data_IF_413187731914
#
_entry.id   IF_413187731914
#
_cell.length_a   1.000
_cell.length_b   1.000
_cell.length_c   1.000
_cell.angle_alpha   90.00
_cell.angle_beta   90.00
_cell.angle_gamma   90.00
#
_symmetry.space_group_name_H-M   'P 1'
#
loop_
_entity.id
_entity.type
_entity.pdbx_description
1 polymer ?
#
# COMPACT_ATOMS: atom_id res chain seq x y z
N UNK A 1 -18.75 25.40 -53.34
CA UNK A 1 -18.25 24.19 -52.79
C UNK A 1 -19.13 23.71 -51.43
N UNK A 2 -19.58 22.92 -51.93
CA UNK A 2 -21.19 21.78 -51.30
C UNK A 2 -21.03 22.30 -49.71
N UNK A 3 -21.61 22.62 -48.68
CA UNK A 3 -23.09 22.65 -48.40
C UNK A 3 -23.48 21.39 -47.15
N UNK A 4 -23.82 21.99 -46.19
CA UNK A 4 -24.88 22.35 -45.57
C UNK A 4 -25.31 20.67 -44.68
N UNK A 5 -25.43 20.59 -43.19
CA UNK A 5 -26.42 20.17 -42.71
C UNK A 5 -27.23 18.92 -42.96
N UNK A 6 -27.82 17.72 -42.13
CA UNK A 6 -28.34 17.55 -41.42
C UNK A 6 -28.71 16.34 -40.19
N UNK A 7 -29.46 16.38 -39.17
CA UNK A 7 -29.98 15.34 -38.80
C UNK A 7 -30.61 14.03 -39.67
N UNK A 8 -30.69 12.40 -39.24
CA UNK A 8 -31.73 11.96 -38.56
C UNK A 8 -31.57 10.40 -38.59
N UNK A 9 -32.54 10.35 -37.32
CA UNK A 9 -32.59 8.38 -36.65
C UNK A 9 -32.82 7.65 -37.73
N UNK A 10 -32.60 6.41 -37.27
CA UNK A 10 -32.84 4.95 -37.30
C UNK A 10 -32.36 3.99 -36.98
N UNK A 11 -32.76 3.35 -35.63
CA UNK A 11 -33.90 2.73 -35.53
C UNK A 11 -33.56 1.07 -35.96
N UNK A 12 -33.89 0.31 -35.19
CA UNK A 12 -33.33 -1.23 -34.86
C UNK A 12 -33.20 -2.19 -36.38
N UNK A 13 -32.32 -3.24 -35.74
CA UNK A 13 -32.32 -4.90 -36.62
C UNK A 13 -31.72 -5.40 -35.12
N UNK A 14 -32.65 -6.36 -34.79
CA UNK A 14 -32.28 -7.70 -33.94
C UNK A 14 -31.35 -8.49 -35.21
N UNK A 15 -30.09 -9.22 -34.33
CA UNK A 15 -29.51 -10.48 -35.06
C UNK A 15 -29.25 -11.36 -33.71
N UNK A 16 -29.52 -12.19 -33.96
CA UNK A 16 -29.62 -13.11 -32.77
C UNK A 16 -28.75 -14.11 -33.39
N UNK A 17 -27.56 -14.92 -32.00
CA UNK A 17 -27.72 -16.22 -31.87
C UNK A 17 -26.28 -16.77 -32.83
N UNK A 18 -25.90 -17.98 -32.39
CA UNK A 18 -24.91 -19.00 -32.65
C UNK A 18 -23.99 -18.70 -34.28
N UNK A 19 -22.82 -18.90 -33.45
CA UNK A 19 -21.66 -19.84 -33.39
C UNK A 19 -20.02 -19.01 -33.72
N UNK A 20 -19.06 -19.79 -32.75
CA UNK A 20 -17.90 -19.30 -32.16
C UNK A 20 -16.97 -19.35 -33.90
N UNK A 21 -15.87 -18.16 -34.02
CA UNK A 21 -14.98 -18.14 -35.20
C UNK A 21 -14.06 -19.17 -35.01
N UNK A 22 -13.09 -19.85 -35.74
CA UNK A 22 -11.92 -20.59 -35.59
C UNK A 22 -10.70 -20.64 -35.26
N UNK A 23 -9.82 -20.63 -35.03
CA UNK A 23 -8.48 -20.55 -34.09
C UNK A 23 -7.68 -21.18 -35.37
N UNK A 24 -7.02 -20.10 -35.88
CA UNK A 24 -5.54 -20.32 -36.86
C UNK A 24 -4.90 -21.35 -36.08
N UNK A 25 -4.33 -22.62 -36.83
CA UNK A 25 -3.32 -23.57 -36.45
C UNK A 25 -1.75 -23.05 -36.25
N UNK A 26 -1.35 -23.38 -35.00
CA UNK A 26 0.16 -23.00 -34.68
C UNK A 26 1.26 -24.00 -35.40
N UNK A 27 1.59 -23.63 -36.35
CA UNK A 27 2.78 -24.35 -36.58
C UNK A 27 4.13 -25.31 -36.34
N UNK A 28 4.17 -26.54 -35.89
CA UNK A 28 4.99 -27.58 -35.75
C UNK A 28 5.79 -27.23 -36.72
N UNK A 29 7.20 -26.47 -35.67
CA UNK A 29 8.61 -26.42 -35.22
C UNK A 29 8.94 -27.47 -34.57
N UNK A 30 9.93 -28.28 -34.65
CA UNK A 30 10.20 -29.24 -33.05
C UNK A 30 11.10 -28.64 -32.02
N UNK A 31 10.97 -27.54 -31.67
CA UNK A 31 11.62 -27.42 -30.79
C UNK A 31 10.72 -27.41 -29.35
N UNK A 32 11.38 -28.75 -29.06
CA UNK A 32 10.69 -28.48 -27.68
C UNK A 32 10.91 -27.70 -26.66
N UNK A 33 10.00 -26.86 -26.20
CA UNK A 33 9.99 -25.85 -25.73
C UNK A 33 10.53 -26.43 -23.83
N UNK A 34 11.67 -26.45 -23.54
CA UNK A 34 12.14 -26.78 -22.54
C UNK A 34 11.81 -25.75 -21.55
N UNK A 35 11.22 -25.08 -21.00
CA UNK A 35 10.57 -23.91 -20.37
C UNK A 35 10.15 -25.18 -19.14
N UNK A 36 11.13 -26.12 -18.97
CA UNK A 36 10.90 -26.75 -17.75
C UNK A 36 11.84 -25.68 -16.94
N UNK A 37 10.53 -25.08 -15.69
CA UNK A 37 11.44 -23.82 -15.29
C UNK A 37 13.10 -24.36 -14.38
N UNK A 38 13.74 -23.39 -15.16
CA UNK A 38 15.11 -23.40 -14.13
C UNK A 38 14.64 -23.48 -13.00
N UNK A 39 14.48 -24.19 -12.06
CA UNK A 39 14.94 -24.00 -10.76
C UNK A 39 16.62 -24.12 -10.28
N UNK A 40 17.09 -23.18 -10.69
CA UNK A 40 18.22 -22.89 -10.41
C UNK A 40 18.08 -23.42 -8.67
N UNK A 41 18.87 -23.81 -8.11
CA UNK A 41 18.85 -24.19 -6.99
C UNK A 41 18.94 -23.07 -6.36
N UNK A 42 18.01 -22.47 -5.36
CA UNK A 42 17.80 -21.42 -4.62
C UNK A 42 19.32 -22.11 -3.25
N UNK A 43 19.80 -20.12 -3.00
CA UNK A 43 20.56 -20.83 -1.82
C UNK A 43 19.44 -21.12 -0.84
N UNK A 44 19.37 -22.01 0.29
CA UNK A 44 18.24 -22.08 1.21
C UNK A 44 18.98 -20.68 2.32
N UNK A 45 19.76 -19.86 2.28
CA UNK A 45 20.39 -19.31 3.48
C UNK A 45 20.18 -17.64 3.44
N UNK A 46 20.25 -17.23 2.00
CA UNK A 46 20.12 -15.95 1.18
C UNK A 46 19.28 -15.89 -0.14
N UNK A 47 18.19 -16.72 -0.38
CA UNK A 47 17.04 -16.90 -1.11
C UNK A 47 17.75 -16.64 -2.48
N UNK A 48 19.13 -16.08 -2.98
CA UNK A 48 19.57 -16.27 -4.24
C UNK A 48 19.26 -16.87 -5.04
N UNK A 49 19.07 -17.29 -5.96
CA UNK A 49 18.70 -17.96 -7.06
C UNK A 49 19.97 -18.28 -8.00
N UNK A 50 20.38 -19.53 -8.14
CA UNK A 50 21.93 -20.07 -8.91
C UNK A 50 21.89 -19.87 -10.12
N UNK A 51 22.60 -19.11 -11.17
CA UNK A 51 22.70 -18.88 -12.82
C UNK A 51 23.19 -20.32 -13.57
N UNK A 52 24.72 -21.10 -12.42
CA UNK A 52 24.99 -22.60 -12.65
C UNK A 52 24.35 -22.97 -12.01
N UNK A 53 23.41 -24.57 -12.22
CA UNK A 53 23.39 -25.09 -11.18
C UNK A 53 23.97 -26.28 -11.44
N UNK A 54 24.92 -27.07 -10.13
CA UNK A 54 25.65 -27.89 -9.90
C UNK A 54 25.14 -29.05 -11.22
N UNK A 55 24.84 -29.08 -12.12
CA UNK A 55 24.53 -30.55 -12.98
C UNK A 55 25.75 -30.23 -13.85
N UNK A 56 26.38 -31.69 -14.16
CA UNK A 56 27.25 -31.72 -14.26
C UNK A 56 27.29 -31.45 -16.00
N UNK A 57 26.65 -30.68 -16.76
CA UNK A 57 26.04 -30.31 -18.08
C UNK A 57 25.92 -28.84 -17.83
N UNK A 58 25.92 -28.11 -16.93
CA UNK A 58 25.79 -26.65 -16.89
C UNK A 58 26.85 -25.83 -18.02
N UNK A 59 26.63 -25.41 -18.98
CA UNK A 59 27.45 -24.88 -19.70
C UNK A 59 27.06 -22.91 -19.68
N UNK A 60 27.84 -21.96 -19.34
CA UNK A 60 27.43 -20.64 -20.26
C UNK A 60 26.96 -20.47 -21.51
N UNK A 61 27.28 -21.05 -22.53
CA UNK A 61 27.24 -21.18 -24.15
C UNK A 61 25.67 -20.94 -24.17
N UNK A 62 24.69 -20.17 -25.02
CA UNK A 62 23.58 -20.16 -24.95
C UNK A 62 23.45 -21.12 -26.02
N UNK A 63 22.27 -22.43 -26.11
CA UNK A 63 22.32 -23.11 -27.48
C UNK A 63 21.64 -22.29 -28.52
N UNK A 64 22.33 -22.71 -29.61
CA UNK A 64 22.08 -21.75 -31.13
C UNK A 64 23.65 -22.01 -31.82
N UNK A 65 23.74 -21.36 -32.77
CA UNK A 65 24.49 -21.34 -34.36
C UNK A 65 26.24 -20.97 -33.71
N UNK A 66 26.37 -21.56 -32.88
CA UNK A 66 27.49 -21.31 -32.02
C UNK A 66 28.48 -22.57 -31.83
N UNK A 67 28.29 -23.26 -32.17
CA UNK A 67 29.31 -24.81 -32.14
C UNK A 67 31.11 -24.33 -32.34
N UNK A 68 30.97 -23.34 -32.39
CA UNK A 68 32.82 -22.49 -33.06
C UNK A 68 32.98 -22.33 -31.75
N UNK A 69 32.60 -22.17 -30.61
CA UNK A 69 33.29 -21.48 -29.39
C UNK A 69 34.05 -22.66 -28.54
N UNK A 70 35.66 -22.17 -28.46
CA UNK A 70 36.12 -23.40 -27.36
C UNK A 70 34.98 -23.52 -26.55
N UNK A 71 35.49 -24.72 -25.24
CA UNK A 71 34.48 -25.76 -24.85
C UNK A 71 34.84 -25.05 -23.18
N UNK A 72 34.19 -24.61 -22.68
CA UNK A 72 33.98 -23.78 -21.81
C UNK A 72 34.16 -24.37 -20.38
N UNK A 73 34.06 -25.67 -20.17
CA UNK A 73 34.45 -26.39 -19.06
C UNK A 73 35.64 -26.45 -17.58
N UNK A 74 36.88 -25.07 -18.86
CA UNK A 74 37.76 -24.52 -17.93
C UNK A 74 37.44 -23.47 -16.95
N UNK A 75 36.44 -22.70 -17.70
CA UNK A 75 35.43 -21.78 -17.08
C UNK A 75 34.71 -22.54 -16.09
N UNK A 76 33.99 -23.06 -16.35
CA UNK A 76 33.09 -23.57 -15.18
C UNK A 76 33.76 -24.50 -14.36
N UNK A 77 35.24 -25.03 -13.99
CA UNK A 77 35.86 -25.85 -13.18
C UNK A 77 36.18 -24.53 -12.56
N UNK A 78 36.60 -23.75 -12.56
CA UNK A 78 37.15 -21.79 -12.14
C UNK A 78 36.16 -21.65 -11.47
N UNK A 79 34.33 -21.61 -12.05
CA UNK A 79 33.29 -21.16 -10.90
C UNK A 79 33.54 -21.83 -9.89
N UNK A 80 33.69 -23.75 -10.12
CA UNK A 80 32.97 -24.28 -9.41
C UNK A 80 34.42 -24.22 -8.25
N UNK A 81 35.28 -24.22 -8.45
CA UNK A 81 36.84 -23.72 -7.54
C UNK A 81 36.40 -22.66 -6.69
N UNK A 82 35.59 -21.18 -7.35
CA UNK A 82 35.54 -19.97 -6.70
C UNK A 82 34.47 -20.34 -5.46
N UNK A 83 33.43 -21.18 -6.17
CA UNK A 83 32.42 -21.08 -5.08
C UNK A 83 33.05 -22.02 -4.31
N UNK A 84 33.65 -22.93 -4.36
CA UNK A 84 34.25 -23.82 -2.84
C UNK A 84 35.27 -23.34 -2.01
N UNK A 85 35.66 -21.78 -2.31
CA UNK A 85 36.78 -21.09 -2.07
C UNK A 85 35.97 -20.21 -0.90
N UNK A 86 34.66 -19.68 -1.39
CA UNK A 86 33.79 -18.97 -0.93
C UNK A 86 32.78 -19.55 0.29
N UNK A 87 32.77 -20.70 0.10
CA UNK A 87 31.98 -21.67 1.26
C UNK A 87 33.23 -21.71 2.21
N UNK A 88 34.19 -21.57 2.05
CA UNK A 88 35.34 -21.14 3.39
C UNK A 88 34.76 -20.10 4.38
N UNK A 89 34.51 -18.67 3.28
CA UNK A 89 34.30 -17.69 3.81
C UNK A 89 33.20 -17.78 4.86
N UNK A 90 33.31 -16.97 6.33
CA UNK A 90 32.39 -16.89 7.26
C UNK A 90 31.10 -15.72 6.30
N UNK A 91 29.94 -16.08 6.29
CA UNK A 91 28.83 -15.41 5.25
C UNK A 91 28.29 -13.80 6.34
N UNK A 92 29.38 -13.59 7.11
CA UNK A 92 29.07 -12.11 8.20
C UNK A 92 30.23 -11.93 8.31
N UNK A 93 31.03 -11.01 7.99
CA UNK A 93 32.04 -10.40 9.13
C UNK A 93 31.75 -9.01 9.44
N UNK A 94 32.16 -8.82 10.39
CA UNK A 94 31.89 -7.63 10.40
C UNK A 94 33.01 -7.20 11.66
N UNK A 95 33.75 -5.85 10.64
CA UNK A 95 34.65 -5.20 10.93
C UNK A 95 34.27 -4.50 12.53
N UNK A 96 35.62 -5.02 13.18
CA UNK A 96 35.82 -3.57 13.87
C UNK A 96 35.39 -1.92 13.90
N UNK A 97 34.23 -1.40 14.67
CA UNK A 97 34.11 0.02 14.55
C UNK A 97 35.55 0.41 15.13
N UNK A 98 36.52 -0.03 15.37
CA UNK A 98 37.78 0.84 16.44
C UNK A 98 38.35 1.22 15.04
N UNK A 99 38.27 2.59 14.71
CA UNK A 99 39.53 3.36 14.11
C UNK A 99 40.63 2.99 13.85
N UNK A 100 41.12 1.85 12.86
CA UNK A 100 42.26 1.00 12.01
C UNK A 100 43.18 2.11 11.97
N UNK A 101 43.64 3.48 12.45
CA UNK A 101 44.53 4.03 11.57
C UNK A 101 45.54 5.11 12.41
N UNK A 102 46.55 5.83 12.41
CA UNK A 102 47.09 6.59 12.65
C UNK A 102 46.16 7.80 13.54
N UNK A 103 46.09 7.97 15.22
CA UNK A 103 44.74 8.72 15.52
C UNK A 103 45.77 10.36 15.21
N UNK A 104 44.71 11.54 14.65
CA UNK A 104 45.21 12.23 14.06
C UNK A 104 45.72 13.15 15.38
N UNK A 105 46.72 13.90 15.43
CA UNK A 105 47.39 14.87 16.86
C UNK A 105 46.52 15.32 17.29
N UNK A 106 46.67 15.58 18.35
CA UNK A 106 44.97 16.79 19.40
C UNK A 106 45.32 17.97 19.03
N UNK A 107 46.29 18.28 18.30
CA UNK A 107 46.21 19.79 18.00
C UNK A 107 45.44 20.18 16.56
N UNK A 108 45.10 18.78 16.10
CA UNK A 108 44.56 19.02 15.03
C UNK A 108 42.85 19.15 15.09
N UNK A 109 42.52 18.54 16.12
CA UNK A 109 40.85 17.83 16.56
C UNK A 109 39.84 18.84 16.93
N UNK A 110 40.30 20.12 17.37
CA UNK A 110 39.79 21.51 17.91
C UNK A 110 39.43 22.98 17.18
N UNK A 111 39.14 23.21 16.71
CA UNK A 111 38.31 24.70 16.00
C UNK A 111 36.56 24.81 15.66
N UNK A 112 36.31 24.35 16.95
CA UNK A 112 34.63 24.84 16.54
C UNK A 112 34.01 24.97 18.05
N UNK A 113 34.44 26.17 18.46
CA UNK A 113 33.21 26.80 20.27
C UNK A 113 32.72 25.94 21.00
N UNK A 114 33.02 25.85 21.71
CA UNK A 114 32.64 25.95 23.18
C UNK A 114 31.70 26.90 23.48
N UNK A 115 30.48 25.82 24.16
CA UNK A 115 30.29 26.54 25.47
C UNK A 115 29.09 25.60 26.22
N UNK A 116 29.96 25.36 27.40
CA UNK A 116 29.15 24.78 28.97
C UNK A 116 28.03 24.10 28.80
N UNK A 117 28.69 22.90 29.11
CA UNK A 117 28.37 21.80 30.31
C UNK A 117 29.09 20.75 30.77
N UNK A 118 29.92 20.48 31.34
CA UNK A 118 30.93 19.11 31.55
C UNK A 118 29.55 18.10 32.70
N UNK A 119 29.46 17.36 32.22
CA UNK A 119 29.21 16.05 32.73
C UNK A 119 30.03 15.32 32.15
N UNK A 120 30.65 14.85 32.56
CA UNK A 120 31.70 13.42 32.85
C UNK A 120 30.80 12.22 33.25
N UNK A 121 30.46 11.56 32.28
CA UNK A 121 29.83 9.74 32.75
C UNK A 121 30.42 9.11 31.80
N UNK A 122 31.78 8.69 32.34
CA UNK A 122 32.80 7.54 31.88
C UNK A 122 31.48 6.31 31.49
N UNK A 123 31.19 5.97 30.34
CA UNK A 123 30.81 4.69 29.36
C UNK A 123 31.00 4.69 27.99
N UNK A 124 31.82 3.58 28.11
CA UNK A 124 32.81 2.81 26.94
C UNK A 124 31.66 3.57 25.57
N UNK A 125 32.14 3.35 24.63
CA UNK A 125 32.21 4.07 23.11
C UNK A 125 31.34 2.97 22.09
N UNK A 126 30.45 3.37 21.77
CA UNK A 126 29.18 3.00 20.79
C UNK A 126 28.58 4.11 20.22
N UNK A 127 29.71 5.60 19.93
CA UNK A 127 28.27 6.05 18.71
C UNK A 127 28.81 5.84 17.17
N UNK A 128 27.71 5.57 16.43
CA UNK A 128 27.49 5.41 15.23
C UNK A 128 27.16 4.61 14.39
N UNK A 129 26.06 3.99 14.32
CA UNK A 129 25.34 3.70 12.80
C UNK A 129 23.70 4.59 12.93
N UNK A 130 23.45 5.25 13.99
CA UNK A 130 22.12 5.94 14.13
C UNK A 130 22.16 7.39 14.64
N UNK A 131 23.82 8.28 14.03
CA UNK A 131 23.71 9.67 13.77
C UNK A 131 23.09 10.03 12.55
N UNK A 132 21.49 9.25 12.20
CA UNK A 132 20.59 10.04 11.46
C UNK A 132 20.55 11.16 12.55
N UNK A 133 20.66 12.03 11.98
CA UNK A 133 20.83 13.76 12.95
C UNK A 133 19.50 13.63 13.65
N UNK A 134 19.87 14.67 15.10
CA UNK A 134 19.42 14.55 16.27
C UNK A 134 17.50 15.17 15.23
N UNK A 135 16.92 14.19 14.95
CA UNK A 135 15.30 14.70 13.93
C UNK A 135 14.55 14.36 14.79
N UNK A 136 13.80 15.38 15.99
CA UNK A 136 13.33 15.33 17.19
C UNK A 136 11.94 14.62 17.07
N UNK A 137 11.54 13.73 16.18
CA UNK A 137 10.70 13.12 15.71
C UNK A 137 10.28 11.87 16.75
N UNK A 138 10.78 11.79 17.46
CA UNK A 138 10.81 10.25 18.42
C UNK A 138 11.53 10.31 19.55
N UNK A 139 11.02 9.63 20.46
CA UNK A 139 11.54 9.53 21.45
C UNK A 139 11.76 7.79 22.22
N UNK A 140 12.47 7.17 23.42
CA UNK A 140 12.40 6.35 23.79
C UNK A 140 12.14 5.98 25.17
N UNK A 141 11.01 4.97 25.52
CA UNK A 141 10.52 5.01 26.53
C UNK A 141 10.11 3.55 26.87
N UNK A 142 10.59 3.46 27.83
CA UNK A 142 10.55 1.69 27.93
C UNK A 142 10.60 0.48 27.27
N UNK A 143 11.45 -0.11 26.70
CA UNK A 143 11.99 -0.25 25.54
C UNK A 143 11.49 -0.14 24.25
N UNK A 144 10.53 0.63 24.57
CA UNK A 144 9.85 1.10 22.73
C UNK A 144 10.78 2.68 21.79
N UNK A 145 10.33 2.47 21.07
CA UNK A 145 10.59 3.58 20.30
C UNK A 145 9.17 4.31 19.99
N UNK A 146 9.16 5.46 20.62
CA UNK A 146 7.96 6.16 20.17
C UNK A 146 8.19 7.40 19.12
N UNK A 147 7.63 7.65 18.14
CA UNK A 147 7.40 8.68 17.24
C UNK A 147 6.68 9.95 18.20
N UNK A 148 7.10 11.48 17.93
CA UNK A 148 7.10 12.52 18.61
C UNK A 148 5.91 13.21 17.37
N UNK A 149 4.85 13.88 17.59
CA UNK A 149 4.04 13.68 16.64
C UNK A 149 4.38 15.95 16.29
N UNK A 150 4.46 15.80 15.02
CA UNK A 150 5.21 16.74 14.85
C UNK A 150 4.32 18.27 14.93
N UNK A 151 3.16 18.19 15.57
CA UNK A 151 2.29 19.35 15.88
C UNK A 151 3.00 19.61 17.49
N UNK A 152 3.65 19.07 18.24
CA UNK A 152 3.96 19.26 19.34
C UNK A 152 5.58 19.95 19.47
N UNK A 153 5.72 20.44 18.69
CA UNK A 153 7.45 21.21 18.78
C UNK A 153 7.04 22.52 18.66
N UNK A 154 6.45 23.01 19.71
CA UNK A 154 6.26 24.38 20.92
C UNK A 154 6.53 24.52 21.90
N UNK A 155 8.17 24.82 21.95
CA UNK A 155 8.87 25.08 23.12
C UNK A 155 9.21 26.68 22.59
N UNK A 156 8.79 27.11 22.01
CA UNK A 156 8.75 28.62 21.43
C UNK A 156 7.21 29.60 21.84
N UNK A 157 7.47 29.43 23.35
CA UNK A 157 6.04 30.20 23.68
C UNK A 157 6.07 32.16 23.26
N UNK A 158 6.13 32.21 22.27
CA UNK A 158 5.84 33.12 21.91
C UNK A 158 4.69 33.18 20.44
N UNK A 159 3.34 32.38 21.07
CA UNK A 159 2.29 31.98 20.88
C UNK A 159 1.49 32.92 20.41
N UNK A 160 2.00 33.07 18.64
CA UNK A 160 1.00 34.15 17.61
C UNK A 160 -0.78 33.96 17.95
N UNK A 161 -0.93 35.14 18.26
CA UNK A 161 -2.38 35.47 18.55
C UNK A 161 -3.13 34.52 17.81
N UNK A 162 -2.81 34.61 16.27
CA UNK A 162 -3.27 34.03 14.85
C UNK A 162 -3.51 32.26 15.49
N UNK A 163 -2.21 31.71 15.58
CA UNK A 163 -2.20 30.55 15.55
C UNK A 163 -2.90 29.82 16.58
N UNK A 164 -3.27 30.89 18.23
CA UNK A 164 -4.03 30.24 18.86
C UNK A 164 -5.69 30.13 18.27
N UNK A 165 -5.86 31.38 17.91
CA UNK A 165 -7.11 31.51 17.00
C UNK A 165 -7.83 29.90 16.17
N UNK A 166 -6.40 30.10 15.14
CA UNK A 166 -6.56 29.50 14.55
C UNK A 166 -7.06 27.95 14.61
N UNK A 167 -6.08 27.39 16.03
CA UNK A 167 -7.04 25.96 17.21
C UNK A 167 -7.99 26.40 17.68
N UNK A 168 -8.64 27.47 18.26
CA UNK A 168 -10.21 27.49 18.71
C UNK A 168 -10.91 27.28 17.80
N UNK A 169 -10.56 27.85 16.54
CA UNK A 169 -11.43 27.38 15.43
C UNK A 169 -11.61 26.36 14.91
N UNK A 170 -10.42 25.75 14.67
CA UNK A 170 -10.22 24.16 14.37
C UNK A 170 -11.31 23.21 15.50
N UNK A 171 -10.65 23.70 16.96
CA UNK A 171 -11.81 22.41 17.71
C UNK A 171 -12.74 23.09 17.78
N UNK A 172 -13.22 24.52 17.78
CA UNK A 172 -14.94 24.81 17.27
C UNK A 172 -15.55 24.48 16.20
N UNK A 173 -14.83 24.07 15.02
CA UNK A 173 -15.12 23.29 14.01
C UNK A 173 -15.59 21.46 13.93
N UNK A 174 -14.80 20.95 14.65
CA UNK A 174 -14.29 19.72 15.15
C UNK A 174 -15.71 19.17 16.06
N UNK A 175 -15.97 20.18 17.22
CA UNK A 175 -17.02 20.53 18.05
C UNK A 175 -18.16 19.92 17.45
N UNK A 176 -18.50 21.05 16.57
CA UNK A 176 -19.47 21.32 15.53
C UNK A 176 -19.66 20.17 14.54
N UNK A 177 -19.30 19.46 14.29
CA UNK A 177 -19.04 18.34 13.26
C UNK A 177 -19.20 17.04 14.02
N UNK A 178 -18.23 16.69 15.21
CA UNK A 178 -18.72 15.91 16.15
C UNK A 178 -20.10 15.78 16.40
N UNK A 179 -20.88 16.90 16.89
CA UNK A 179 -22.12 17.43 17.37
C UNK A 179 -23.55 16.81 16.59
N UNK A 180 -23.27 17.24 14.97
CA UNK A 180 -23.95 16.56 13.98
C UNK A 180 -23.78 15.56 13.74
N UNK A 181 -22.72 14.85 13.69
CA UNK A 181 -22.41 13.58 13.61
C UNK A 181 -23.11 12.41 14.51
N UNK A 182 -22.85 13.09 16.13
CA UNK A 182 -24.00 12.49 17.10
C UNK A 182 -25.23 12.43 17.10
N UNK A 183 -25.62 13.26 16.68
CA UNK A 183 -27.50 14.06 16.20
C UNK A 183 -27.64 12.93 15.15
N UNK A 184 -27.01 12.69 14.11
CA UNK A 184 -27.20 12.05 12.70
C UNK A 184 -27.56 10.63 13.39
N UNK A 185 -26.48 9.89 14.32
CA UNK A 185 -26.16 8.76 14.64
C UNK A 185 -27.71 8.46 15.53
N UNK A 186 -27.99 9.30 16.56
CA UNK A 186 -29.17 9.35 17.34
C UNK A 186 -30.01 9.01 16.53
N UNK A 187 -30.60 9.42 15.78
CA UNK A 187 -31.95 9.39 14.60
C UNK A 187 -31.60 8.04 13.88
N UNK A 188 -30.45 7.72 13.11
CA UNK A 188 -30.13 6.50 12.53
C UNK A 188 -30.57 5.08 13.97
N UNK A 189 -30.14 5.42 14.83
CA UNK A 189 -30.41 4.24 16.44
C UNK A 189 -31.87 4.70 16.55
N UNK A 190 -32.45 5.49 16.23
CA UNK A 190 -34.08 5.37 16.51
C UNK A 190 -35.00 4.05 15.83
N UNK A 191 -36.24 4.01 16.65
CA UNK A 191 -36.82 3.03 15.98
C UNK A 191 -37.53 3.02 15.04
N UNK A 192 -37.28 2.32 14.13
CA UNK A 192 -37.79 2.85 12.81
C UNK A 192 -39.68 3.05 12.57
N UNK A 193 -40.31 3.90 11.91
CA UNK A 193 -41.80 4.45 12.45
C UNK A 193 -42.23 2.82 11.58
N UNK A 194 -43.49 2.33 11.93
CA UNK A 194 -44.15 0.78 11.38
C UNK A 194 -44.12 1.40 10.38
N UNK A 195 -44.31 0.12 9.26
CA UNK A 195 -44.24 0.44 7.76
C UNK A 195 -42.73 1.24 7.05
N UNK A 196 -42.30 2.01 8.01
CA UNK A 196 -40.82 2.49 6.49
C UNK A 196 -40.43 1.57 5.85
N UNK A 197 -40.37 0.32 5.75
CA UNK A 197 -39.77 -0.40 4.86
C UNK A 197 -40.34 -0.50 3.23
N UNK A 198 -42.09 -0.32 3.47
CA UNK A 198 -42.86 -0.27 2.02
C UNK A 198 -42.40 1.32 1.56
N UNK A 199 -41.82 2.27 2.21
CA UNK A 199 -41.85 3.27 1.71
C UNK A 199 -40.43 4.09 1.27
N UNK A 200 -39.36 2.24 1.12
CA UNK A 200 -38.20 2.10 0.32
C UNK A 200 -38.25 2.03 -1.06
N UNK A 201 -37.90 1.82 -1.98
CA UNK A 201 -37.93 1.88 -3.51
C UNK A 201 -37.16 0.54 -3.76
N UNK A 202 -37.76 0.01 -4.78
CA UNK A 202 -37.02 -1.52 -5.14
C UNK A 202 -35.41 -1.33 -5.69
N UNK A 203 -35.12 -0.23 -6.02
CA UNK A 203 -33.09 0.13 -6.20
C UNK A 203 -32.81 0.18 -5.00
N UNK A 204 -33.47 0.76 -3.65
CA UNK A 204 -32.62 0.81 -2.31
C UNK A 204 -32.32 -0.39 -1.69
N UNK A 205 -30.98 -1.08 -2.51
CA UNK A 205 -31.17 -2.02 -1.30
C UNK A 205 -30.97 -1.88 -0.06
N UNK A 206 -31.13 -2.67 1.07
CA UNK A 206 -30.85 -2.62 2.47
C UNK A 206 -29.70 -3.54 2.99
N UNK A 207 -29.80 -5.15 2.17
CA UNK A 207 -28.94 -6.30 2.35
C UNK A 207 -27.72 -6.32 1.04
N UNK A 208 -26.38 -6.04 1.73
CA UNK A 208 -25.38 -6.78 1.10
C UNK A 208 -24.85 -8.37 1.04
N UNK A 209 -24.92 -9.09 0.22
CA UNK A 209 -24.80 -10.64 0.39
C UNK A 209 -23.25 -10.43 0.51
N UNK A 210 -22.93 -11.77 0.61
CA UNK A 210 -21.51 -11.95 1.16
C UNK A 210 -20.47 -11.35 0.03
N UNK A 211 -19.63 -10.97 0.21
CA UNK A 211 -18.66 -10.04 -0.61
C UNK A 211 -17.63 -11.19 -1.57
N UNK A 212 -17.74 -12.36 -1.29
CA UNK A 212 -16.98 -13.42 -2.02
C UNK A 212 -17.56 -13.31 -3.46
N UNK A 213 -18.96 -12.89 -3.76
CA UNK A 213 -19.69 -13.02 -5.22
C UNK A 213 -18.70 -10.91 -5.69
N UNK A 214 -18.16 -11.23 -6.63
CA UNK A 214 -17.85 -9.91 -7.49
C UNK A 214 -18.81 -8.96 -8.23
N UNK A 215 -20.00 -9.69 -8.09
CA UNK A 215 -21.35 -9.28 -8.44
C UNK A 215 -21.55 -8.41 -7.53
N UNK A 216 -21.79 -8.47 -6.35
CA UNK A 216 -22.02 -7.81 -4.88
C UNK A 216 -21.20 -6.90 -5.01
N UNK A 217 -19.87 -6.73 -5.54
CA UNK A 217 -19.01 -5.67 -5.37
C UNK A 217 -19.23 -4.51 -6.22
N UNK A 218 -19.32 -5.38 -7.22
CA UNK A 218 -20.05 -4.69 -8.98
C UNK A 218 -21.25 -3.45 -8.40
N UNK A 219 -21.81 -4.33 -7.85
CA UNK A 219 -23.30 -3.43 -7.95
C UNK A 219 -23.24 -2.50 -6.86
N UNK A 220 -22.89 -2.82 -5.76
CA UNK A 220 -22.63 -2.16 -4.67
C UNK A 220 -21.79 -0.81 -5.15
N UNK A 221 -20.64 -0.81 -5.57
CA UNK A 221 -19.77 0.08 -6.21
C UNK A 221 -20.48 0.90 -7.10
N UNK A 222 -21.42 0.11 -7.92
CA UNK A 222 -22.52 1.67 -8.69
C UNK A 222 -23.36 2.14 -8.27
N UNK A 223 -23.85 1.37 -7.26
CA UNK A 223 -24.90 1.81 -6.05
C UNK A 223 -24.28 3.70 -5.23
N UNK A 224 -22.96 3.04 -4.88
CA UNK A 224 -22.20 3.97 -4.03
C UNK A 224 -21.71 5.59 -5.29
N UNK A 225 -21.89 4.97 -6.70
CA UNK A 225 -21.84 6.08 -7.51
C UNK A 225 -23.17 6.81 -8.25
N UNK A 226 -24.03 6.22 -8.36
CA UNK A 226 -24.86 6.55 -8.82
C UNK A 226 -26.16 7.41 -7.88
N UNK A 227 -26.35 6.86 -7.06
CA UNK A 227 -27.38 7.29 -5.90
C UNK A 227 -26.33 7.81 -4.45
N UNK A 228 -27.92 8.38 -4.13
CA UNK A 228 -27.54 8.96 -2.84
C UNK A 228 -27.78 7.82 -1.17
N UNK A 229 -26.89 8.24 -0.11
CA UNK A 229 -27.50 7.29 0.56
C UNK A 229 -28.67 7.98 1.23
N UNK A 230 -30.11 7.17 1.18
CA UNK A 230 -31.34 7.36 1.61
C UNK A 230 -31.11 7.13 3.34
N UNK A 231 -31.49 8.05 4.55
CA UNK A 231 -31.85 7.65 5.84
C UNK A 231 -32.32 6.38 6.46
N UNK A 232 -33.74 6.23 5.55
CA UNK A 232 -34.31 5.09 5.80
C UNK A 232 -33.65 3.54 5.49
N UNK A 233 -32.86 3.85 4.27
CA UNK A 233 -31.86 2.54 3.98
C UNK A 233 -31.05 2.25 4.69
N UNK A 234 -30.32 3.08 5.24
CA UNK A 234 -29.20 3.57 6.33
C UNK A 234 -29.84 2.28 7.61
N UNK A 235 -30.80 2.87 8.23
CA UNK A 235 -31.73 2.78 9.07
C UNK A 235 -32.04 0.80 9.44
N UNK A 236 -32.51 0.34 8.09
CA UNK A 236 -32.47 -0.47 7.51
C UNK A 236 -31.94 -1.80 7.21
N UNK A 237 -30.28 -1.06 6.97
CA UNK A 237 -29.44 -1.70 6.68
C UNK A 237 -28.96 -2.66 8.06
N UNK A 238 -28.79 -4.00 7.78
CA UNK A 238 -27.97 -5.08 9.03
C UNK A 238 -26.55 -4.60 9.13
N UNK A 239 -26.13 -4.67 10.97
CA UNK A 239 -24.79 -4.23 10.99
C UNK A 239 -23.77 -4.60 9.84
N UNK A 240 -23.73 -6.49 9.57
CA UNK A 240 -23.44 -6.89 8.98
C UNK A 240 -22.72 -6.47 7.22
N UNK A 241 -24.09 -6.31 6.85
CA UNK A 241 -24.35 -5.41 5.72
C UNK A 241 -23.69 -3.81 5.09
N UNK A 242 -23.43 -3.23 6.46
CA UNK A 242 -22.65 -1.94 6.71
C UNK A 242 -21.31 -2.05 6.60
N UNK A 243 -20.92 -3.15 7.52
CA UNK A 243 -19.51 -3.38 7.14
C UNK A 243 -19.24 -4.08 5.99
N UNK A 244 -19.91 -4.68 5.37
CA UNK A 244 -19.27 -4.87 4.00
C UNK A 244 -19.51 -3.82 3.04
N UNK A 245 -20.54 -3.57 2.32
CA UNK A 245 -20.82 -2.15 1.85
C UNK A 245 -19.33 -0.98 2.49
N UNK A 246 -19.09 -0.86 3.39
CA UNK A 246 -17.67 -0.04 3.88
C UNK A 246 -16.67 -0.81 3.48
N UNK A 247 -16.83 -1.95 3.49
CA UNK A 247 -15.33 -2.49 2.49
C UNK A 247 -15.41 -2.41 1.73
N UNK A 248 -16.52 -2.44 0.65
CA UNK A 248 -16.48 -2.25 -0.61
C UNK A 248 -16.13 -0.73 -1.00
N UNK A 249 -16.17 0.00 -0.62
CA UNK A 249 -15.86 1.41 -0.37
C UNK A 249 -14.44 2.03 -0.02
N UNK A 250 -13.86 1.30 1.14
CA UNK A 250 -12.42 0.87 1.36
C UNK A 250 -11.67 0.22 0.57
N UNK A 251 -12.48 -0.98 -0.14
CA UNK A 251 -11.16 -1.78 -1.04
C UNK A 251 -11.33 -1.43 -2.62
N UNK A 252 -12.64 -0.50 -2.57
CA UNK A 252 -12.82 0.27 -4.34
C UNK A 252 -11.56 1.35 -4.46
N UNK A 253 -11.55 1.32 -5.92
CA UNK A 253 -11.25 3.07 -6.48
C UNK A 253 -12.02 4.10 -5.90
N UNK A 254 -11.92 4.13 -4.80
CA UNK A 254 -12.88 5.44 -4.04
C UNK A 254 -11.78 6.43 -3.49
N UNK A 255 -11.10 5.95 -2.70
CA UNK A 255 -9.56 6.55 -2.34
C UNK A 255 -8.26 6.31 -2.91
N UNK A 256 -8.23 6.14 -4.24
CA UNK A 256 -6.75 6.18 -4.88
C UNK A 256 -6.32 7.33 -5.22
N UNK A 257 -5.13 7.29 -4.74
CA UNK A 257 -4.57 8.68 -4.91
C UNK A 257 -4.88 9.53 -6.81
N UNK A 258 -5.21 10.91 -6.28
CA UNK A 258 -5.23 11.01 -7.48
C UNK A 258 -6.82 11.70 -8.37
N UNK A 259 -7.68 11.18 -7.46
CA UNK A 259 -9.21 11.36 -7.56
C UNK A 259 -9.85 12.30 -6.16
N UNK A 260 -10.63 13.17 -6.32
CA UNK A 260 -11.31 14.12 -5.18
C UNK A 260 -12.66 12.91 -5.16
N UNK A 261 -12.59 12.94 -3.57
CA UNK A 261 -13.71 12.26 -2.92
C UNK A 261 -14.91 13.00 -3.71
N UNK A 262 -15.83 12.08 -3.78
CA UNK A 262 -16.90 13.10 -4.57
C UNK A 262 -18.45 12.64 -3.63
N UNK A 263 -19.08 13.91 -3.36
CA UNK A 263 -19.90 14.53 -2.43
C UNK A 263 -20.47 13.13 -2.24
N UNK A 264 -20.95 12.21 -2.99
CA UNK A 264 -22.02 10.88 -2.84
C UNK A 264 -21.09 10.39 -2.08
N UNK A 265 -19.67 10.09 -2.12
CA UNK A 265 -18.95 8.77 -1.78
C UNK A 265 -18.73 9.08 0.10
N UNK A 266 -18.42 10.74 -0.09
CA UNK A 266 -18.33 11.00 1.50
C UNK A 266 -19.43 10.91 2.15
N UNK A 267 -20.91 11.20 1.71
CA UNK A 267 -22.22 10.75 2.33
C UNK A 267 -22.29 9.65 2.63
N UNK A 268 -22.10 8.38 1.71
CA UNK A 268 -22.19 7.05 1.94
C UNK A 268 -21.40 6.59 3.12
N UNK A 269 -19.83 7.32 3.18
CA UNK A 269 -19.22 6.98 4.05
C UNK A 269 -19.42 7.50 5.59
N UNK A 270 -20.30 8.92 5.61
CA UNK A 270 -20.41 9.30 7.29
C UNK A 270 -22.00 8.99 7.30
N UNK A 271 -22.85 8.59 6.31
CA UNK A 271 -23.91 7.46 6.68
C UNK A 271 -23.42 6.33 7.08
N UNK A 272 -22.75 5.33 6.61
CA UNK A 272 -22.44 4.15 6.98
C UNK A 272 -21.85 3.98 7.92
N UNK A 273 -20.41 4.90 8.31
CA UNK A 273 -20.46 5.41 9.74
C UNK A 273 -21.01 5.85 10.94
N UNK A 274 -22.29 6.61 10.57
CA UNK A 274 -23.00 6.64 11.70
C UNK A 274 -23.95 5.32 11.90
N UNK A 275 -24.40 5.04 11.16
CA UNK A 275 -25.51 3.61 10.95
C UNK A 275 -24.39 2.18 11.71
N UNK A 276 -23.51 2.20 11.58
CA UNK A 276 -22.16 1.26 11.71
C UNK A 276 -21.82 0.82 13.40
N UNK A 277 -23.01 0.52 14.38
CA UNK A 277 -22.43 0.03 15.71
C UNK A 277 -21.49 -0.72 15.80
N UNK A 278 -20.22 -0.58 15.62
CA UNK A 278 -19.26 -0.87 16.40
C UNK A 278 -19.57 -1.28 17.76
N UNK A 279 -20.05 -1.61 18.61
CA UNK A 279 -20.49 -2.17 19.68
C UNK A 279 -19.53 -0.91 20.93
N UNK A 280 -19.62 -0.67 21.42
CA UNK A 280 -19.15 -1.05 22.78
C UNK A 280 -19.55 -2.31 23.34
#
# INVERSE_FOLDING_TARGET
>A
MSAKRDYDDVDEGEISDDEPSPKRPRRLTGAQSRHRHQHSAIDPTWGQKYVFSNKGDATTIPYGEESDFEHDAEAMAYLRSVRQEAHGISHLLVAPTKQIGPQLPPELQGQHHDDEHEVKSESDGHQSVYAIASDARAYYEDGAYIARDPETDDDHEAQDEQARREKELHNAFFASTLDRYIRLRRILHSKPPPGAAKRLSVTQLTYAASLDSSTTIKRWSTIIRTADPHPLQLVLMSKDSVLRVLHVLLGGKFFFGGYTLSERTSQWLGGLAAAGSLGA
#
